data_IF_370564390780
#
_entry.id   IF_370564390780
#
_cell.length_a   1.000
_cell.length_b   1.000
_cell.length_c   1.000
_cell.angle_alpha   90.00
_cell.angle_beta   90.00
_cell.angle_gamma   90.00
#
_symmetry.space_group_name_H-M   'P 1'
#
loop_
_entity.id
_entity.type
_entity.pdbx_description
1 polymer ?
#
# COMPACT_ATOMS: atom_id res chain seq x y z
N UNK A 1 25.30 10.37 7.11
CA UNK A 1 24.48 10.89 7.02
C UNK A 1 23.22 9.72 7.32
N UNK A 2 22.61 9.70 7.77
CA UNK A 2 21.75 8.75 8.03
C UNK A 2 20.12 9.18 7.71
N UNK A 3 19.84 9.06 6.19
CA UNK A 3 18.29 8.99 5.98
C UNK A 3 17.85 8.42 6.53
N UNK A 4 17.00 8.53 7.39
CA UNK A 4 15.99 7.95 8.37
C UNK A 4 14.86 7.05 7.36
N UNK A 5 15.81 5.35 6.77
CA UNK A 5 14.46 4.84 5.78
C UNK A 5 13.11 4.24 6.77
N UNK A 6 11.95 4.89 5.60
CA UNK A 6 10.43 4.81 6.22
C UNK A 6 10.94 3.36 6.23
N UNK A 7 9.84 3.53 7.35
CA UNK A 7 9.20 1.91 8.23
C UNK A 7 8.54 1.36 7.49
N UNK A 8 8.23 0.09 7.10
CA UNK A 8 7.52 -0.64 6.58
C UNK A 8 5.91 -0.09 6.95
N UNK A 9 5.36 0.33 7.97
CA UNK A 9 4.40 0.67 8.11
C UNK A 9 4.31 1.96 7.88
N UNK A 10 5.18 3.10 7.50
CA UNK A 10 4.85 4.39 7.35
C UNK A 10 4.62 4.41 5.50
N UNK A 11 5.59 3.12 5.44
CA UNK A 11 5.17 2.80 3.30
C UNK A 11 3.78 2.61 3.34
N UNK A 12 2.97 1.47 3.79
CA UNK A 12 1.72 0.74 3.80
C UNK A 12 0.72 1.77 4.14
N UNK A 13 1.10 2.93 5.34
CA UNK A 13 0.33 3.43 5.56
C UNK A 13 -0.24 4.68 4.82
N UNK A 14 1.12 5.32 4.08
CA UNK A 14 0.85 6.46 2.82
C UNK A 14 0.63 5.80 1.38
N UNK A 15 0.66 4.17 1.50
CA UNK A 15 -0.23 3.53 0.07
C UNK A 15 -1.84 3.68 0.53
N UNK A 16 -1.97 3.30 1.74
CA UNK A 16 -3.35 3.77 2.23
C UNK A 16 -4.40 4.87 1.97
N UNK A 17 -3.36 5.57 2.55
CA UNK A 17 -3.89 7.27 2.62
C UNK A 17 -4.42 7.68 1.26
N UNK A 18 -3.25 7.57 0.35
CA UNK A 18 -3.28 7.76 -1.46
C UNK A 18 -4.61 6.98 -1.38
N UNK A 19 -4.28 5.74 -1.48
CA UNK A 19 -5.44 4.95 -1.89
C UNK A 19 -7.01 5.65 -1.53
N UNK A 20 -7.23 5.84 -0.66
CA UNK A 20 -8.15 6.70 0.34
C UNK A 20 -8.51 7.97 -0.75
N UNK A 21 -7.36 8.56 -0.95
CA UNK A 21 -8.00 9.66 -1.68
C UNK A 21 -8.40 9.81 -3.19
N UNK A 22 -8.05 8.70 -3.36
CA UNK A 22 -7.93 8.40 -5.22
C UNK A 22 -10.06 7.89 -5.00
N UNK A 23 -10.07 7.35 -3.92
CA UNK A 23 -11.43 6.97 -3.74
C UNK A 23 -12.23 7.72 -3.22
N UNK A 24 -12.00 8.95 -2.69
CA UNK A 24 -12.89 9.95 -2.16
C UNK A 24 -13.06 11.09 -3.54
N UNK A 25 -11.53 11.16 -4.48
CA UNK A 25 -12.38 11.77 -5.59
C UNK A 25 -13.11 11.40 -6.64
N UNK A 26 -13.47 9.82 -6.83
CA UNK A 26 -14.12 9.60 -7.49
C UNK A 26 -15.38 9.67 -7.01
N UNK A 27 -15.99 9.64 -5.20
CA UNK A 27 -17.32 9.35 -4.70
C UNK A 27 -17.55 11.33 -4.69
N UNK A 28 -16.62 12.24 -4.73
CA UNK A 28 -17.36 13.38 -4.84
C UNK A 28 -18.18 14.04 -5.56
N UNK A 29 -19.24 14.79 -4.79
CA UNK A 29 -20.44 15.46 -5.71
C UNK A 29 -20.20 16.26 -6.71
N UNK A 30 -20.75 16.49 -8.01
CA UNK A 30 -20.71 17.24 -8.92
C UNK A 30 -19.15 17.15 -9.83
N UNK A 31 -18.34 16.07 -9.38
CA UNK A 31 -17.41 16.03 -10.11
C UNK A 31 -18.13 14.38 -11.24
N UNK A 32 -17.19 14.88 -12.43
CA UNK A 32 -17.71 13.71 -13.50
C UNK A 32 -17.00 12.32 -13.07
N UNK A 33 -17.62 11.45 -12.69
CA UNK A 33 -16.86 10.20 -12.21
C UNK A 33 -16.24 9.43 -13.19
N UNK A 34 -14.82 9.22 -13.23
CA UNK A 34 -14.43 8.14 -14.41
C UNK A 34 -13.80 6.90 -13.50
N UNK A 35 -14.53 5.75 -13.19
CA UNK A 35 -14.26 4.44 -12.43
C UNK A 35 -13.07 3.84 -13.46
N UNK A 36 -12.47 3.75 -14.88
CA UNK A 36 -11.72 3.59 -15.49
C UNK A 36 -10.32 4.27 -14.80
N UNK A 37 -9.99 5.46 -15.00
CA UNK A 37 -9.14 6.38 -14.20
C UNK A 37 -8.89 5.88 -12.94
N UNK A 38 -10.00 6.03 -12.13
CA UNK A 38 -10.19 5.85 -10.73
C UNK A 38 -9.24 4.26 -10.44
N UNK A 39 -9.60 3.56 -10.96
CA UNK A 39 -9.22 1.93 -11.48
C UNK A 39 -7.64 1.82 -11.32
N UNK A 40 -7.28 2.64 -12.83
CA UNK A 40 -5.64 3.04 -12.94
C UNK A 40 -5.16 3.48 -12.14
N UNK A 41 -5.48 4.70 -11.31
CA UNK A 41 -4.98 4.82 -10.43
C UNK A 41 -4.31 4.34 -9.10
N UNK A 42 -5.57 3.44 -8.85
CA UNK A 42 -5.59 2.43 -8.26
C UNK A 42 -3.78 1.05 -8.02
N UNK A 43 -4.67 0.86 -9.13
CA UNK A 43 -3.44 0.27 -9.64
C UNK A 43 -1.99 0.62 -9.72
N UNK A 44 -1.54 1.91 -10.08
CA UNK A 44 -0.57 2.44 -9.98
C UNK A 44 -0.10 2.43 -8.53
N UNK A 45 -0.98 2.76 -7.60
CA UNK A 45 -0.37 2.70 -5.95
C UNK A 45 -0.29 1.72 -5.51
N UNK A 46 -1.20 0.55 -6.28
CA UNK A 46 -0.58 -1.19 -5.87
C UNK A 46 0.77 -1.99 -6.52
N UNK A 47 0.91 -1.48 -7.45
CA UNK A 47 2.20 -1.66 -8.60
C UNK A 47 3.90 -0.90 -7.96
N UNK A 48 3.86 -0.29 -6.61
CA UNK A 48 4.40 0.37 -6.47
C UNK A 48 5.54 -0.55 -5.41
N UNK A 49 6.74 -0.19 -6.12
CA UNK A 49 8.27 -1.71 -5.74
C UNK A 49 8.06 -1.11 -3.98
N UNK A 50 7.77 -0.14 -3.61
CA UNK A 50 8.23 -0.03 -1.76
C UNK A 50 7.34 -0.64 -1.49
N UNK A 51 5.75 -0.55 -1.58
CA UNK A 51 4.95 -1.18 -1.16
C UNK A 51 4.97 -3.05 -1.52
N UNK A 52 5.17 -3.48 -2.44
CA UNK A 52 5.62 -4.86 -2.71
C UNK A 52 6.47 -5.12 -1.79
N UNK A 53 7.71 -4.25 -1.50
CA UNK A 53 9.22 -4.87 -0.81
C UNK A 53 8.80 -5.05 0.62
N UNK A 54 7.79 -4.47 1.00
CA UNK A 54 7.19 -4.40 2.45
C UNK A 54 6.36 -5.42 2.41
N UNK A 55 5.60 -5.49 1.57
CA UNK A 55 4.56 -6.87 1.90
C UNK A 55 5.42 -8.17 1.74
N UNK A 56 6.16 -8.35 0.99
CA UNK A 56 7.23 -9.41 0.56
C UNK A 56 7.71 -9.51 2.07
N UNK A 57 8.23 -8.67 2.85
CA UNK A 57 9.03 -8.72 4.17
C UNK A 57 7.88 -8.92 5.68
N UNK A 58 6.79 -8.73 5.27
CA UNK A 58 5.70 -9.01 6.28
C UNK A 58 5.05 -10.34 5.79
N UNK A 59 4.97 -11.09 4.95
CA UNK A 59 4.70 -12.25 4.51
C UNK A 59 5.84 -12.91 4.85
N UNK A 60 7.24 -12.98 4.43
CA UNK A 60 8.36 -13.63 4.94
C UNK A 60 8.48 -13.70 6.70
N UNK A 61 7.99 -12.84 7.41
CA UNK A 61 8.08 -12.77 8.83
C UNK A 61 7.49 -13.92 9.03
N UNK A 62 6.01 -13.47 8.96
CA UNK A 62 4.31 -14.15 8.88
C UNK A 62 5.22 -15.89 9.03
N UNK A 63 5.86 -16.23 7.97
CA UNK A 63 5.99 -17.74 7.84
C UNK A 63 7.13 -18.04 8.76
N UNK A 64 8.23 -17.10 9.23
CA UNK A 64 9.11 -17.47 9.97
C UNK A 64 8.20 -17.99 11.67
N UNK A 65 7.61 -17.11 12.02
CA UNK A 65 6.53 -16.78 13.03
C UNK A 65 6.07 -18.62 13.33
N UNK A 66 5.56 -19.07 12.07
CA UNK A 66 5.00 -20.40 11.76
C UNK A 66 6.05 -21.12 12.40
N UNK A 67 6.67 -21.41 11.40
CA UNK A 67 7.78 -22.63 11.56
C UNK A 67 8.85 -22.20 13.05
N UNK A 68 8.51 -21.57 14.14
CA UNK A 68 8.79 -21.06 15.38
C UNK A 68 8.01 -21.51 16.37
N UNK A 69 6.84 -21.85 15.84
CA UNK A 69 5.55 -22.60 16.77
C UNK A 69 5.87 -24.22 16.53
N UNK A 70 6.26 -24.83 15.95
CA UNK A 70 6.50 -26.01 15.67
C UNK A 70 8.17 -26.62 16.64
N UNK A 71 8.24 -26.34 18.00
CA UNK A 71 9.56 -27.04 18.41
C UNK A 71 8.92 -27.01 20.12
#
# INVERSE_FOLDING_TARGET
MSLFARTDYEIIVDAVQAARRVLGENIEPGQPRNATVTVHRLLGLLDNRDVHAVLKRIDLRNTFELVSVET
#
